data_IF_645706110238
#
_entry.id   IF_645706110238
#
_cell.length_a   1.000
_cell.length_b   1.000
_cell.length_c   1.000
_cell.angle_alpha   90.00
_cell.angle_beta   90.00
_cell.angle_gamma   90.00
#
_symmetry.space_group_name_H-M   'P 1'
#
loop_
_entity.id
_entity.type
_entity.pdbx_description
1 polymer ?
#
# COMPACT_ATOMS: atom_id res chain seq x y z
N UNK A 1 -15.45 11.92 19.49
CA UNK A 1 -15.14 11.26 18.10
C UNK A 1 -15.04 11.91 17.21
N UNK A 2 -14.48 12.15 16.41
CA UNK A 2 -14.95 12.95 15.20
C UNK A 2 -15.28 12.01 13.97
N UNK A 3 -16.93 12.36 13.67
CA UNK A 3 -16.86 11.74 13.05
C UNK A 3 -16.80 11.37 11.44
N UNK A 4 -16.65 12.12 10.72
CA UNK A 4 -15.36 12.47 9.57
C UNK A 4 -14.11 11.84 9.45
N UNK A 5 -13.62 11.33 10.74
CA UNK A 5 -12.13 11.00 10.70
C UNK A 5 -12.40 9.54 11.12
N UNK A 6 -13.58 9.21 11.80
CA UNK A 6 -14.23 7.42 11.60
C UNK A 6 -14.66 6.95 10.38
N UNK A 7 -15.29 8.24 9.58
CA UNK A 7 -15.91 7.77 8.43
C UNK A 7 -14.49 7.29 7.36
N UNK A 8 -13.48 8.32 7.60
CA UNK A 8 -12.71 7.95 6.62
C UNK A 8 -11.52 7.19 7.00
N UNK A 9 -11.28 6.84 8.01
CA UNK A 9 -11.02 5.43 8.41
C UNK A 9 -11.24 4.17 8.06
N UNK A 10 -12.93 4.10 7.98
CA UNK A 10 -13.35 3.24 7.83
C UNK A 10 -13.41 2.91 6.17
N UNK A 11 -13.45 3.95 5.55
CA UNK A 11 -13.99 3.82 3.88
C UNK A 11 -12.17 3.80 3.43
N UNK A 12 -11.42 4.13 4.21
CA UNK A 12 -9.76 4.26 3.57
C UNK A 12 -9.65 4.47 2.25
N UNK A 13 -9.03 5.71 1.54
CA UNK A 13 -8.83 6.66 0.76
C UNK A 13 -7.18 6.33 0.46
N UNK A 14 -7.32 5.90 -0.58
CA UNK A 14 -6.05 6.30 -1.07
C UNK A 14 -5.79 7.17 -2.81
N UNK A 15 -5.50 8.13 -2.73
CA UNK A 15 -4.78 9.15 -3.37
C UNK A 15 -3.37 8.29 -4.43
N UNK A 16 -3.53 8.93 -5.57
CA UNK A 16 -2.58 8.77 -6.89
C UNK A 16 -2.61 9.85 -7.77
N UNK A 17 -1.16 10.72 -7.52
CA UNK A 17 -1.16 11.94 -8.98
C UNK A 17 -0.87 11.24 -10.29
N UNK A 18 -1.30 11.89 -10.93
CA UNK A 18 -1.04 11.47 -12.27
C UNK A 18 -0.29 12.52 -12.86
N UNK A 19 -0.36 12.61 -14.27
CA UNK A 19 0.70 13.63 -14.96
C UNK A 19 0.08 15.30 -15.14
N UNK A 20 0.69 15.94 -14.76
CA UNK A 20 0.72 17.44 -15.13
C UNK A 20 0.45 18.10 -15.98
N UNK A 21 -0.85 18.57 -16.30
CA UNK A 21 -1.35 19.45 -16.91
C UNK A 21 -0.37 20.38 -17.67
N UNK A 22 0.16 21.36 -19.06
CA UNK A 22 0.45 22.62 -19.24
C UNK A 22 0.67 22.83 -20.25
N UNK A 23 0.42 24.53 -20.54
CA UNK A 23 0.63 24.79 -22.12
C UNK A 23 -0.44 24.47 -23.32
N UNK A 24 -1.59 23.94 -22.88
CA UNK A 24 -2.27 23.64 -23.72
C UNK A 24 -3.70 24.30 -24.37
N UNK A 25 -4.23 24.54 -25.11
CA UNK A 25 -5.90 25.28 -25.46
C UNK A 25 -7.00 24.44 -25.05
N UNK A 26 -6.62 23.28 -24.41
CA UNK A 26 -7.93 22.62 -24.45
C UNK A 26 -7.64 21.01 -24.20
N UNK A 27 -7.86 20.57 -23.27
CA UNK A 27 -7.33 19.31 -22.74
C UNK A 27 -8.91 18.59 -22.88
N UNK A 28 -9.25 17.10 -23.05
CA UNK A 28 -10.28 16.16 -23.25
C UNK A 28 -10.11 15.13 -22.05
N UNK A 29 -10.74 14.88 -20.97
CA UNK A 29 -10.42 14.41 -19.98
C UNK A 29 -11.49 13.12 -20.50
N UNK A 30 -11.17 11.83 -20.97
CA UNK A 30 -12.22 10.75 -20.70
C UNK A 30 -11.81 9.74 -19.93
N UNK A 31 -12.56 9.93 -18.72
CA UNK A 31 -12.13 8.70 -17.41
C UNK A 31 -12.91 7.57 -18.21
N UNK A 32 -12.11 6.96 -18.84
CA UNK A 32 -12.44 5.53 -19.39
C UNK A 32 -13.40 5.08 -18.01
N UNK A 33 -14.49 4.58 -19.05
CA UNK A 33 -15.48 3.91 -18.62
C UNK A 33 -15.12 2.45 -18.62
N UNK A 34 -15.40 1.41 -17.50
CA UNK A 34 -14.73 0.32 -17.56
C UNK A 34 -15.15 -0.61 -18.70
N UNK A 35 -14.12 -1.31 -19.20
CA UNK A 35 -14.61 -2.16 -20.07
C UNK A 35 -15.05 -3.19 -19.64
N UNK A 36 -16.41 -3.15 -20.12
CA UNK A 36 -18.06 -4.55 -19.97
C UNK A 36 -17.01 -6.12 -19.68
N UNK A 37 -15.93 -6.24 -20.04
CA UNK A 37 -15.08 -7.59 -20.43
C UNK A 37 -14.02 -8.11 -19.52
N UNK A 38 -14.32 -7.99 -18.20
CA UNK A 38 -13.72 -8.75 -16.60
C UNK A 38 -15.23 -9.65 -15.81
N UNK A 39 -14.95 -10.88 -16.43
CA UNK A 39 -16.44 -11.48 -15.60
C UNK A 39 -15.97 -11.59 -14.17
N UNK A 40 -14.63 -11.12 -13.54
CA UNK A 40 -14.76 -11.07 -11.99
C UNK A 40 -14.53 -9.42 -11.59
N UNK A 41 -15.50 -9.72 -10.62
CA UNK A 41 -16.01 -8.58 -9.94
C UNK A 41 -16.54 -7.15 -10.60
N UNK A 42 -17.97 -7.43 -10.04
CA UNK A 42 -18.90 -6.10 -9.83
C UNK A 42 -18.94 -5.54 -8.87
N UNK A 43 -17.61 -4.76 -8.21
CA UNK A 43 -18.00 -4.30 -7.29
C UNK A 43 -17.21 -2.74 -8.22
N UNK A 44 -17.77 -2.05 -8.72
CA UNK A 44 -16.65 -1.00 -9.85
C UNK A 44 -16.29 -0.05 -8.29
N UNK A 45 -14.70 0.02 -8.68
CA UNK A 45 -13.99 0.99 -7.67
C UNK A 45 -14.06 2.09 -7.99
N UNK A 46 -15.05 2.81 -6.96
CA UNK A 46 -15.42 4.50 -7.20
C UNK A 46 -14.13 5.22 -7.00
N UNK A 47 -13.79 5.51 -8.21
CA UNK A 47 -12.95 6.64 -8.03
C UNK A 47 -13.55 8.01 -7.92
N UNK A 48 -12.72 8.93 -7.42
CA UNK A 48 -13.20 10.53 -7.52
C UNK A 48 -11.33 11.10 -8.68
N UNK A 49 -11.77 11.37 -9.48
CA UNK A 49 -10.65 12.60 -10.39
C UNK A 49 -10.70 14.08 -9.46
N UNK A 50 -9.13 14.11 -9.42
CA UNK A 50 -9.10 15.58 -8.23
C UNK A 50 -8.24 16.26 -9.37
N UNK A 51 -8.45 17.78 -9.83
CA UNK A 51 -7.64 18.75 -10.37
C UNK A 51 -7.38 19.97 -9.69
N UNK A 52 -6.36 20.45 -9.20
CA UNK A 52 -5.49 21.49 -8.93
C UNK A 52 -5.04 22.30 -9.74
N UNK A 53 -5.48 24.07 -9.90
CA UNK A 53 -5.36 24.65 -10.16
C UNK A 53 -4.12 25.24 -9.72
N UNK A 54 -2.60 25.19 -10.08
CA UNK A 54 -1.82 25.60 -9.71
C UNK A 54 -1.58 27.06 -10.04
N UNK A 55 -1.43 27.28 -11.28
CA UNK A 55 -1.63 28.74 -11.98
C UNK A 55 -2.64 28.73 -13.01
N UNK A 56 -2.58 29.89 -13.21
CA UNK A 56 -3.56 30.46 -14.64
C UNK A 56 -5.04 30.29 -14.41
N UNK A 57 -6.07 29.65 -15.11
CA UNK A 57 -7.24 29.96 -15.34
C UNK A 57 -7.78 28.74 -16.28
N UNK A 58 -8.57 28.06 -15.58
CA UNK A 58 -9.83 26.70 -16.50
C UNK A 58 -11.08 27.66 -16.75
N UNK A 59 -11.72 26.44 -17.17
CA UNK A 59 -13.08 26.22 -17.91
C UNK A 59 -13.17 25.01 -17.39
N UNK A 60 -13.90 24.29 -16.58
CA UNK A 60 -14.53 22.85 -16.12
C UNK A 60 -16.16 23.17 -16.75
N UNK A 61 -16.08 21.82 -17.83
CA UNK A 61 -17.13 21.81 -18.55
C UNK A 61 -18.20 20.23 -18.47
N UNK A 62 -19.13 20.24 -17.44
CA UNK A 62 -19.64 18.62 -17.71
C UNK A 62 -20.88 18.85 -17.71
N UNK A 63 -21.45 17.28 -18.22
CA UNK A 63 -22.89 17.51 -18.74
C UNK A 63 -23.82 18.48 -17.48
N UNK A 64 -23.41 18.45 -16.16
CA UNK A 64 -24.81 19.18 -15.26
C UNK A 64 -23.84 20.53 -15.21
N UNK A 65 -22.81 20.92 -15.10
CA UNK A 65 -22.39 22.86 -15.09
C UNK A 65 -21.44 22.82 -15.68
N UNK A 66 -20.72 24.18 -16.56
CA UNK A 66 -19.72 24.80 -16.24
C UNK A 66 -19.37 25.87 -15.35
N UNK A 67 -18.22 25.61 -14.98
CA UNK A 67 -17.82 26.18 -13.67
C UNK A 67 -16.04 26.77 -14.23
N UNK A 68 -15.92 27.98 -14.20
CA UNK A 68 -14.57 28.77 -14.23
C UNK A 68 -13.74 28.60 -12.81
N UNK A 69 -12.48 28.08 -13.37
CA UNK A 69 -12.14 28.13 -11.66
C UNK A 69 -10.06 28.77 -11.97
N UNK A 70 -10.14 29.47 -11.00
CA UNK A 70 -8.56 30.57 -10.54
C UNK A 70 -7.74 29.32 -10.11
N UNK A 71 -6.41 30.00 -9.89
CA UNK A 71 -4.99 29.85 -9.39
C UNK A 71 -5.47 29.18 -7.94
N UNK A 72 -5.22 28.25 -7.49
CA UNK A 72 -5.94 27.93 -5.82
C UNK A 72 -6.99 27.19 -5.81
N UNK A 73 -7.88 27.13 -6.92
CA UNK A 73 -9.31 26.05 -7.12
C UNK A 73 -8.75 24.68 -7.11
N UNK A 74 -9.52 23.63 -6.22
CA UNK A 74 -9.30 22.47 -6.77
C UNK A 74 -10.99 22.08 -7.19
N UNK A 75 -11.06 20.89 -7.67
CA UNK A 75 -12.21 20.10 -8.22
C UNK A 75 -12.13 18.69 -8.36
N UNK A 76 -13.18 17.86 -7.63
CA UNK A 76 -13.25 16.52 -7.22
C UNK A 76 -14.45 16.09 -8.36
N UNK A 77 -14.45 15.58 -9.00
CA UNK A 77 -15.36 14.76 -10.00
C UNK A 77 -15.43 13.34 -9.66
N UNK A 78 -16.85 12.68 -9.88
CA UNK A 78 -17.03 11.37 -10.07
C UNK A 78 -16.62 10.62 -11.02
N UNK A 79 -15.84 9.63 -10.87
CA UNK A 79 -15.35 8.92 -12.26
C UNK A 79 -16.97 8.17 -13.15
N UNK A 80 -16.60 8.08 -14.49
CA UNK A 80 -17.95 7.58 -15.35
C UNK A 80 -18.30 8.73 -15.57
N UNK A 81 -18.69 10.28 -15.86
CA UNK A 81 -18.83 11.74 -15.99
C UNK A 81 -17.81 12.45 -16.94
N UNK A 82 -18.43 12.76 -18.35
CA UNK A 82 -17.48 13.14 -19.20
C UNK A 82 -17.19 14.63 -18.85
N UNK A 83 -15.97 15.27 -18.80
CA UNK A 83 -16.17 16.39 -18.54
C UNK A 83 -14.86 16.85 -19.64
N UNK A 84 -14.78 18.36 -20.01
CA UNK A 84 -13.55 19.29 -20.91
C UNK A 84 -13.25 20.13 -19.87
N UNK A 85 -11.80 20.51 -19.72
CA UNK A 85 -10.51 20.94 -19.14
C UNK A 85 -10.44 21.97 -20.28
N UNK A 86 -10.73 23.48 -20.44
CA UNK A 86 -10.21 24.70 -21.41
C UNK A 86 -9.44 25.67 -20.37
N UNK A 87 -7.96 25.69 -21.22
CA UNK A 87 -7.28 26.54 -20.52
C UNK A 87 -7.69 27.91 -20.83
N UNK A 88 -7.56 28.80 -19.88
CA UNK A 88 -8.05 30.66 -20.41
C UNK A 88 -6.74 31.35 -20.51
N UNK A 89 -5.44 30.58 -20.27
CA UNK A 89 -4.66 31.55 -20.32
C UNK A 89 -3.17 30.74 -19.93
N UNK A 90 -1.97 30.89 -21.12
CA UNK A 90 -0.64 30.14 -21.49
C UNK A 90 -0.18 29.88 -20.61
N UNK A 91 -0.04 30.44 -19.16
CA UNK A 91 0.75 30.04 -17.75
C UNK A 91 -0.16 29.22 -17.08
N UNK A 92 -0.94 28.07 -17.46
CA UNK A 92 -2.10 27.57 -16.40
C UNK A 92 -1.19 26.11 -16.54
N UNK A 93 -1.35 25.82 -15.26
CA UNK A 93 -0.66 24.54 -14.75
C UNK A 93 -1.36 24.10 -14.25
N UNK A 94 -1.94 23.22 -14.24
CA UNK A 94 -3.09 21.97 -13.40
C UNK A 94 -2.08 20.51 -12.99
N UNK A 95 -2.57 20.57 -11.83
CA UNK A 95 -2.13 19.14 -11.22
C UNK A 95 -3.34 18.07 -11.14
N UNK A 96 -3.09 16.72 -11.63
CA UNK A 96 -4.52 15.88 -11.60
C UNK A 96 -4.22 14.45 -11.18
N UNK A 97 -5.04 13.70 -10.80
CA UNK A 97 -4.87 12.73 -10.12
C UNK A 97 -5.89 11.93 -9.36
N UNK A 98 -5.94 11.25 -8.86
CA UNK A 98 -7.14 10.22 -8.36
C UNK A 98 -7.64 10.13 -7.16
N UNK A 99 -8.44 9.86 -5.96
CA UNK A 99 -8.89 9.29 -5.16
C UNK A 99 -9.52 8.36 -5.29
N UNK A 100 -8.65 6.76 -4.66
CA UNK A 100 -9.50 5.31 -4.66
C UNK A 100 -10.06 5.23 -3.35
N UNK A 101 -11.31 4.64 -3.27
CA UNK A 101 -12.10 4.51 -2.05
C UNK A 101 -11.58 2.45 -1.93
N UNK A 102 -10.80 2.28 -0.78
CA UNK A 102 -10.00 0.83 -0.70
C UNK A 102 -12.03 -0.07 -0.48
N UNK A 103 -12.95 0.73 0.38
CA UNK A 103 -13.96 -0.01 0.67
C UNK A 103 -14.76 -0.17 -0.73
N UNK A 104 -14.78 0.49 -1.69
CA UNK A 104 -15.75 -0.01 -2.84
C UNK A 104 -16.53 1.22 -2.47
N UNK A 105 -17.89 1.18 -2.86
CA UNK A 105 -19.13 1.83 -2.83
C UNK A 105 -19.20 2.44 -2.16
N UNK A 106 -19.06 2.23 -0.63
CA UNK A 106 -19.06 2.68 0.06
C UNK A 106 -19.05 3.97 0.32
N UNK A 107 -18.01 4.81 -0.04
CA UNK A 107 -16.97 6.04 0.08
C UNK A 107 -18.39 6.80 -0.53
N UNK A 108 -18.56 7.17 -2.04
CA UNK A 108 -19.50 7.82 -3.09
C UNK A 108 -20.90 7.62 -2.32
N UNK A 109 -21.38 6.41 -2.45
CA UNK A 109 -23.13 6.49 -2.03
C UNK A 109 -23.01 6.72 -1.09
N UNK A 110 -22.50 6.92 0.47
CA UNK A 110 -22.42 7.43 1.48
C UNK A 110 -22.59 9.07 1.60
N UNK A 111 -21.77 9.39 1.20
CA UNK A 111 -21.27 10.98 0.91
C UNK A 111 -22.52 11.80 0.00
N UNK A 112 -23.39 10.67 -0.76
CA UNK A 112 -23.99 11.45 -1.99
C UNK A 112 -23.57 12.96 -2.77
N UNK A 113 -22.62 12.69 -2.56
CA UNK A 113 -21.45 13.75 -3.51
C UNK A 113 -21.87 14.21 -4.97
N UNK A 114 -22.54 15.54 -4.96
CA UNK A 114 -22.58 16.20 -5.94
C UNK A 114 -21.77 15.22 -7.17
N UNK A 115 -21.82 15.12 -8.44
CA UNK A 115 -20.98 14.78 -9.32
C UNK A 115 -20.19 15.56 -9.49
N UNK A 116 -19.97 16.86 -9.16
CA UNK A 116 -19.03 17.38 -8.91
C UNK A 116 -18.99 18.24 -7.29
N UNK A 117 -17.57 18.41 -6.78
CA UNK A 117 -17.43 19.33 -5.79
C UNK A 117 -16.34 20.09 -5.85
N UNK A 118 -16.67 21.31 -6.40
CA UNK A 118 -15.57 22.36 -6.07
C UNK A 118 -15.28 23.12 -5.12
N UNK A 119 -13.90 23.37 -4.50
CA UNK A 119 -13.37 24.47 -3.31
C UNK A 119 -13.05 25.38 -4.09
N UNK A 120 -13.42 26.35 -3.79
CA UNK A 120 -13.07 27.84 -3.92
C UNK A 120 -12.12 28.41 -3.31
N UNK A 121 -10.94 28.85 -3.69
CA UNK A 121 -9.74 29.67 -3.49
C UNK A 121 -10.80 31.11 -3.42
N UNK A 122 -11.09 31.68 -2.04
CA UNK A 122 -11.34 32.77 -1.43
C UNK A 122 -9.19 32.92 -0.96
N UNK A 123 -9.38 34.49 -1.37
CA UNK A 123 -7.81 34.74 -1.37
C UNK A 123 -7.21 34.71 -0.02
N UNK A 124 -7.92 33.86 1.01
CA UNK A 124 -7.09 33.54 2.49
C UNK A 124 -7.20 31.56 2.87
N UNK A 125 -7.73 31.08 2.02
CA UNK A 125 -8.35 29.75 2.30
C UNK A 125 -7.79 28.69 2.49
N UNK A 126 -7.17 28.04 3.34
CA UNK A 126 -6.09 26.92 3.33
C UNK A 126 -6.07 26.12 1.93
N UNK A 127 -6.93 25.76 1.33
CA UNK A 127 -7.03 25.19 -0.46
C UNK A 127 -5.79 26.27 -1.12
N UNK A 128 -6.03 27.20 -0.92
CA UNK A 128 -4.86 27.91 -2.18
C UNK A 128 -3.34 27.34 -1.16
N UNK A 129 -2.84 27.51 -0.48
CA UNK A 129 -1.93 27.39 0.63
C UNK A 129 -1.31 26.04 0.27
N UNK A 130 -2.32 25.24 0.31
CA UNK A 130 -2.19 23.62 -0.13
C UNK A 130 -2.31 23.42 -1.86
N UNK A 131 -2.98 23.60 -2.38
CA UNK A 131 -2.50 23.64 -3.96
C UNK A 131 -1.50 24.82 -4.56
N UNK A 132 -1.00 25.15 -3.87
CA UNK A 132 0.52 25.77 -4.19
C UNK A 132 1.63 25.15 -3.72
N UNK A 133 1.74 24.76 -2.19
CA UNK A 133 2.61 23.92 -1.73
C UNK A 133 2.70 22.57 -2.64
N UNK A 134 1.24 22.03 -2.87
CA UNK A 134 1.66 20.68 -4.35
C UNK A 134 2.27 21.54 -5.39
N UNK A 135 2.04 22.42 -5.99
CA UNK A 135 2.75 22.68 -7.09
C UNK A 135 4.55 23.10 -7.00
N UNK A 136 4.87 23.07 -5.93
CA UNK A 136 6.15 23.51 -5.34
C UNK A 136 7.14 22.04 -5.42
N UNK A 137 6.25 21.07 -4.52
CA UNK A 137 6.43 19.55 -4.21
C UNK A 137 6.79 19.12 -5.32
N UNK A 138 5.75 19.10 -6.70
CA UNK A 138 5.88 18.39 -7.66
C UNK A 138 6.94 19.01 -8.43
N UNK A 139 7.61 19.93 -8.46
CA UNK A 139 8.81 20.75 -9.32
C UNK A 139 9.92 20.66 -8.95
N UNK A 140 10.25 20.41 -7.36
CA UNK A 140 11.35 20.21 -6.63
C UNK A 140 11.83 18.77 -6.56
N UNK A 141 10.92 18.11 -6.85
CA UNK A 141 10.95 16.58 -6.80
C UNK A 141 11.78 15.94 -5.86
N UNK A 142 11.88 16.78 -4.46
CA UNK A 142 13.09 16.30 -3.35
C UNK A 142 12.71 15.27 -2.41
N UNK A 143 13.41 14.51 -1.70
CA UNK A 143 13.48 13.34 -1.21
C UNK A 143 12.04 13.12 -0.11
N UNK A 144 11.12 12.46 -0.75
CA UNK A 144 9.97 12.06 0.42
C UNK A 144 8.38 13.33 -0.22
N UNK A 145 8.85 14.01 -1.69
CA UNK A 145 8.01 14.76 -2.34
C UNK A 145 6.34 14.20 -2.68
N UNK A 146 6.71 12.41 -3.34
CA UNK A 146 5.18 12.12 -3.32
C UNK A 146 4.72 11.48 -2.27
N UNK A 147 5.22 11.28 -1.38
CA UNK A 147 4.33 11.34 0.32
C UNK A 147 3.64 12.56 0.79
N UNK A 148 4.06 13.55 0.94
CA UNK A 148 3.75 14.94 0.96
C UNK A 148 2.60 15.76 -0.06
N UNK A 149 3.19 15.10 -1.30
CA UNK A 149 1.99 15.32 -2.47
C UNK A 149 0.80 14.84 -2.00
N UNK A 150 0.55 13.62 -1.25
CA UNK A 150 -0.79 12.56 -1.47
C UNK A 150 -1.22 12.76 0.12
N UNK A 151 -0.46 13.50 1.10
CA UNK A 151 -0.79 14.22 2.55
C UNK A 151 -1.71 15.33 2.20
N UNK A 152 -1.26 15.73 1.39
CA UNK A 152 -2.15 17.40 0.53
C UNK A 152 -2.74 16.90 0.03
N UNK A 153 -3.01 16.43 -1.13
CA UNK A 153 -4.56 15.75 -1.58
C UNK A 153 -5.35 15.32 -0.67
N UNK A 154 -4.71 14.78 -0.04
CA UNK A 154 -5.92 14.02 0.90
C UNK A 154 -6.18 15.07 2.21
N UNK A 155 -5.80 16.44 2.38
CA UNK A 155 -6.17 17.44 3.32
C UNK A 155 -6.87 18.44 2.44
N UNK A 156 -6.38 18.35 0.97
CA UNK A 156 -7.90 19.14 0.49
C UNK A 156 -8.75 18.58 -0.20
N UNK A 157 -9.21 16.90 -0.39
CA UNK A 157 -10.35 16.27 -0.23
C UNK A 157 -11.00 16.48 0.96
N UNK A 158 -10.20 16.35 2.39
CA UNK A 158 -11.28 16.55 3.56
C UNK A 158 -11.21 18.10 3.73
N UNK A 159 -10.72 19.13 2.96
CA UNK A 159 -11.13 20.39 2.89
C UNK A 159 -12.08 20.64 2.05
N UNK A 160 -12.68 20.24 0.92
CA UNK A 160 -13.90 19.83 0.15
C UNK A 160 -14.71 19.44 0.96
N UNK A 161 -14.76 17.98 1.64
CA UNK A 161 -15.76 17.46 2.59
C UNK A 161 -16.25 18.63 3.49
N UNK A 162 -15.36 19.38 3.97
CA UNK A 162 -15.45 20.19 5.22
C UNK A 162 -16.29 21.45 4.30
N UNK A 163 -15.93 22.23 3.71
CA UNK A 163 -16.22 23.18 3.11
C UNK A 163 -17.97 22.91 2.32
N UNK A 164 -18.36 21.19 2.45
CA UNK A 164 -19.90 21.18 2.69
C UNK A 164 -20.87 21.31 1.90
N UNK A 165 -20.85 21.25 0.37
CA UNK A 165 -21.52 22.05 -0.51
C UNK A 165 -22.21 23.50 0.41
N UNK A 166 -21.04 24.04 0.29
CA UNK A 166 -21.61 25.88 -0.37
C UNK A 166 -21.70 26.02 -1.88
N UNK A 167 -21.69 25.25 -2.54
CA UNK A 167 -22.38 24.97 -3.88
C UNK A 167 -23.77 25.89 -2.94
N UNK A 168 -24.08 26.57 -3.42
CA UNK A 168 -25.00 27.90 -3.33
C UNK A 168 -26.24 27.72 -2.44
N UNK A 169 -26.72 28.50 -1.48
CA UNK A 169 -27.65 28.43 -1.24
C UNK A 169 -28.99 28.43 -1.98
N UNK A 170 -29.03 28.17 -3.53
CA UNK A 170 -30.05 27.78 -4.14
C UNK A 170 -30.51 26.23 -4.41
N UNK A 171 -29.76 25.65 -4.01
CA UNK A 171 -30.34 23.93 -4.36
C UNK A 171 -30.65 23.44 -2.73
N UNK A 172 -32.00 23.28 -2.46
CA UNK A 172 -32.61 23.06 -0.78
C UNK A 172 -32.90 21.25 -1.27
N UNK A 173 -32.34 20.54 -2.32
CA UNK A 173 -32.83 18.99 -2.66
C UNK A 173 -31.72 18.07 -2.48
N UNK A 174 -30.34 18.71 -1.78
CA UNK A 174 -29.23 17.05 -1.59
C UNK A 174 -29.50 16.65 -0.08
N UNK A 175 -30.22 15.46 -0.27
CA UNK A 175 -30.33 14.95 1.04
C UNK A 175 -28.31 14.11 1.08
N UNK A 176 -27.88 13.91 2.25
CA UNK A 176 -26.99 13.40 2.48
C UNK A 176 -26.10 13.26 3.77
N UNK A 177 -25.11 12.54 3.78
CA UNK A 177 -24.05 12.39 4.76
C UNK A 177 -23.73 13.81 5.32
N UNK A 178 -22.97 14.63 4.73
CA UNK A 178 -22.39 15.97 4.75
C UNK A 178 -23.32 16.79 5.44
N UNK A 179 -24.50 16.46 4.89
CA UNK A 179 -25.60 17.49 5.43
C UNK A 179 -26.04 17.23 6.86
N UNK A 180 -26.31 15.62 7.09
CA UNK A 180 -26.44 15.28 8.52
C UNK A 180 -25.50 15.25 9.28
N UNK A 181 -24.01 15.81 9.27
CA UNK A 181 -23.33 16.41 10.30
C UNK A 181 -23.11 17.94 10.29
N UNK A 182 -24.15 18.49 9.44
CA UNK A 182 -23.68 19.76 9.58
C UNK A 182 -25.39 20.55 10.40
N UNK A 183 -25.87 19.39 10.52
CA UNK A 183 -27.54 19.44 11.36
C UNK A 183 -26.60 19.33 12.75
N UNK A 184 -27.28 20.55 13.51
CA UNK A 184 -26.86 19.81 15.12
C UNK A 184 -27.71 19.18 15.88
N UNK A 185 -29.10 18.63 15.54
CA UNK A 185 -29.43 17.75 15.98
C UNK A 185 -28.88 16.54 15.48
N UNK A 186 -28.82 16.02 14.40
CA UNK A 186 -28.41 14.51 13.64
C UNK A 186 -27.58 14.90 13.60
N UNK A 187 -26.11 15.42 13.68
CA UNK A 187 -24.71 15.41 13.52
C UNK A 187 -24.81 15.24 14.90
N UNK A 188 -25.07 15.85 16.00
CA UNK A 188 -25.17 15.07 17.65
C UNK A 188 -25.96 13.34 17.41
N UNK A 189 -26.64 12.93 17.40
CA UNK A 189 -27.17 11.82 17.00
C UNK A 189 -25.80 10.69 16.67
N UNK A 190 -25.62 11.60 15.13
CA UNK A 190 -24.27 10.26 14.73
C UNK A 190 -22.96 10.70 14.93
N UNK A 191 -22.59 11.73 16.22
CA UNK A 191 -21.59 11.55 16.77
C UNK A 191 -21.57 10.49 17.96
N UNK A 192 -22.77 10.45 18.66
CA UNK A 192 -22.94 9.55 19.89
C UNK A 192 -22.96 7.98 19.16
N UNK A 193 -23.24 7.82 17.72
CA UNK A 193 -23.57 5.90 17.56
C UNK A 193 -21.93 6.05 16.70
N UNK A 194 -21.18 6.87 16.09
CA UNK A 194 -20.25 6.67 16.16
C UNK A 194 -19.16 6.20 17.09
N UNK A 195 -19.35 7.15 18.22
CA UNK A 195 -18.16 7.20 19.34
C UNK A 195 -18.52 5.82 20.27
N UNK A 196 -20.23 5.38 20.53
CA UNK A 196 -20.36 4.27 20.87
C UNK A 196 -20.84 3.22 19.76
N UNK A 197 -20.74 2.65 18.64
CA UNK A 197 -21.16 2.25 18.22
C UNK A 197 -21.48 0.67 18.50
N UNK A 198 -20.72 0.02 19.68
CA UNK A 198 -20.97 -1.23 20.09
C UNK A 198 -21.99 -1.34 21.05
N UNK A 199 -22.55 0.21 21.19
CA UNK A 199 -24.08 0.30 22.65
C UNK A 199 -24.80 0.25 22.14
N UNK A 200 -26.36 -0.69 22.58
CA UNK A 200 -27.84 -0.96 22.61
C UNK A 200 -28.45 0.30 22.20
N UNK A 201 -28.11 1.13 21.42
CA UNK A 201 -29.06 2.16 21.64
C UNK A 201 -30.24 1.61 20.78
N UNK A 202 -31.20 2.25 21.55
CA UNK A 202 -32.83 2.70 21.33
C UNK A 202 -33.00 4.15 20.28
N UNK A 203 -33.97 3.94 19.66
CA UNK A 203 -34.59 5.38 19.32
C UNK A 203 -34.82 6.20 20.39
N UNK A 204 -35.70 5.79 21.30
CA UNK A 204 -36.21 6.46 22.34
C UNK A 204 -34.88 7.44 23.31
N UNK A 205 -33.53 6.49 23.32
CA UNK A 205 -32.68 6.87 24.14
C UNK A 205 -31.85 7.75 23.31
N UNK A 206 -31.58 7.90 21.99
CA UNK A 206 -30.63 8.54 21.25
C UNK A 206 -31.57 9.75 21.64
N UNK A 207 -32.85 9.63 21.06
CA UNK A 207 -33.67 11.04 21.25
C UNK A 207 -33.78 11.83 22.80
N UNK A 208 -33.66 10.95 23.66
CA UNK A 208 -33.83 11.46 24.94
C UNK A 208 -32.41 12.14 25.01
N UNK A 209 -31.43 11.72 24.74
CA UNK A 209 -30.00 12.61 24.72
C UNK A 209 -29.91 13.63 24.29
N UNK A 210 -30.69 14.32 22.99
CA UNK A 210 -30.63 15.13 22.31
C UNK A 210 -31.92 16.14 22.81
N UNK A 211 -33.18 15.44 24.29
CA UNK A 211 -33.94 16.59 24.40
C UNK A 211 -34.81 16.52 23.05
N UNK A 212 -35.40 15.73 22.50
CA UNK A 212 -36.55 16.15 21.36
C UNK A 212 -37.12 14.58 21.49
N UNK A 213 -38.48 14.70 20.32
CA UNK A 213 -39.32 13.92 20.31
C UNK A 213 -38.81 12.44 19.60
N UNK A 214 -39.38 11.36 20.18
CA UNK A 214 -38.96 10.34 19.12
C UNK A 214 -39.10 10.40 18.18
N UNK A 215 -40.25 10.32 17.48
CA UNK A 215 -41.28 10.45 16.72
C UNK A 215 -40.47 11.12 15.75
N UNK A 216 -40.73 12.04 16.12
CA UNK A 216 -39.61 13.81 14.83
C UNK A 216 -38.42 13.29 14.85
N UNK A 217 -37.58 13.46 15.79
CA UNK A 217 -36.20 12.18 15.76
C UNK A 217 -36.23 11.41 14.61
N UNK A 218 -36.89 10.25 14.78
CA UNK A 218 -36.79 9.35 13.41
C UNK A 218 -37.34 9.57 12.33
N UNK A 219 -37.98 10.38 11.92
CA UNK A 219 -38.91 11.03 10.85
C UNK A 219 -37.40 11.89 10.01
N UNK A 220 -37.30 12.95 10.80
CA UNK A 220 -35.87 13.95 10.68
C UNK A 220 -34.73 13.06 10.05
N UNK A 221 -34.29 12.11 11.08
CA UNK A 221 -32.97 11.42 10.12
C UNK A 221 -33.17 10.46 9.63
N UNK A 222 -34.29 10.05 9.40
CA UNK A 222 -34.44 9.14 7.81
C UNK A 222 -34.66 10.46 6.53
N UNK A 223 -35.11 11.35 7.56
CA UNK A 223 -35.50 12.34 5.73
C UNK A 223 -34.06 12.89 5.19
N UNK A 224 -32.80 13.48 6.51
CA UNK A 224 -31.51 14.04 6.28
C UNK A 224 -30.55 12.93 5.74
N UNK A 225 -30.09 11.57 6.06
CA UNK A 225 -29.85 10.82 5.77
C UNK A 225 -29.67 9.18 5.04
N UNK A 226 -32.11 9.34 4.60
CA UNK A 226 -32.12 8.26 3.56
C UNK A 226 -32.53 6.93 4.42
N UNK A 227 -31.78 6.82 5.46
CA UNK A 227 -32.14 5.99 6.80
C UNK A 227 -32.56 5.71 8.32
N UNK A 228 -33.60 4.48 8.51
CA UNK A 228 -34.31 5.15 9.98
C UNK A 228 -32.90 4.84 10.97
N UNK A 229 -32.87 5.73 12.51
CA UNK A 229 -31.43 5.91 13.22
C UNK A 229 -30.76 4.27 13.61
N UNK A 230 -31.77 3.35 13.88
CA UNK A 230 -30.82 2.09 14.15
C UNK A 230 -30.41 1.24 12.67
N UNK A 231 -31.38 1.29 11.87
CA UNK A 231 -30.59 0.51 10.34
C UNK A 231 -29.42 1.32 10.02
N UNK A 232 -28.95 2.75 10.38
CA UNK A 232 -27.87 3.52 10.06
C UNK A 232 -26.92 2.71 11.38
N UNK A 233 -27.00 2.75 11.88
CA UNK A 233 -26.50 2.25 12.84
C UNK A 233 -25.86 1.08 12.77
N UNK A 234 -27.10 -0.02 12.46
CA UNK A 234 -26.63 -1.66 11.98
C UNK A 234 -25.79 -1.43 10.90
N UNK A 235 -25.73 -0.64 9.48
CA UNK A 235 -25.19 -0.38 8.13
C UNK A 235 -23.62 -0.07 8.74
N UNK A 236 -23.96 1.17 9.78
CA UNK A 236 -22.53 1.35 9.97
C UNK A 236 -21.62 0.57 10.70
N UNK A 237 -22.16 -0.32 11.39
CA UNK A 237 -21.23 -1.59 12.56
C UNK A 237 -20.67 -2.44 11.47
N UNK A 238 -21.58 -2.82 10.00
CA UNK A 238 -21.41 -3.79 8.78
C UNK A 238 -20.21 -3.10 8.22
N UNK A 239 -20.00 -1.41 8.33
CA UNK A 239 -18.85 -0.83 7.57
C UNK A 239 -17.53 -1.28 8.46
N UNK A 240 -17.69 -0.73 9.40
CA UNK A 240 -16.48 -1.25 10.67
C UNK A 240 -15.69 -2.71 10.49
N UNK A 241 -17.16 -3.46 10.60
CA UNK A 241 -16.71 -4.86 10.47
C UNK A 241 -15.35 -5.23 9.16
N UNK A 242 -16.09 -4.53 8.11
CA UNK A 242 -15.69 -4.85 6.46
C UNK A 242 -14.41 -4.42 6.48
N UNK A 243 -14.45 -2.95 7.07
CA UNK A 243 -12.97 -2.52 7.42
C UNK A 243 -11.99 -3.30 8.45
N UNK A 244 -12.21 -3.92 8.91
CA UNK A 244 -11.48 -4.57 9.78
C UNK A 244 -11.01 -5.92 9.53
N UNK A 245 -11.85 -6.72 8.79
CA UNK A 245 -12.10 -7.84 7.69
C UNK A 245 -10.65 -7.62 7.02
N UNK A 246 -10.89 -6.52 6.02
CA UNK A 246 -9.76 -6.17 5.12
C UNK A 246 -8.19 -6.14 6.10
N UNK A 247 -8.39 -5.54 6.58
CA UNK A 247 -6.77 -5.10 7.19
C UNK A 247 -6.41 -6.48 7.92
N UNK A 248 -7.18 -7.17 8.13
CA UNK A 248 -6.91 -8.61 8.92
C UNK A 248 -6.79 -8.65 10.33
N UNK A 249 -6.72 -8.06 10.97
CA UNK A 249 -6.64 -8.00 12.63
C UNK A 249 -7.54 -8.27 13.49
N UNK A 250 -8.19 -8.98 12.79
CA UNK A 250 -8.99 -9.36 13.91
C UNK A 250 -10.02 -10.53 13.84
N UNK A 251 -10.77 -11.63 14.28
CA UNK A 251 -11.10 -12.96 13.46
C UNK A 251 -12.77 -12.51 13.35
N UNK A 252 -13.58 -14.00 13.09
CA UNK A 252 -14.65 -13.56 13.03
C UNK A 252 -15.89 -13.43 13.84
N UNK A 253 -15.26 -14.26 14.92
CA UNK A 253 -15.94 -13.54 16.14
C UNK A 253 -16.10 -13.21 16.38
N UNK A 254 -14.72 -11.98 16.77
CA UNK A 254 -15.15 -10.86 17.38
C UNK A 254 -15.36 -9.78 16.85
N UNK A 255 -15.21 -9.85 15.55
CA UNK A 255 -16.35 -8.73 14.44
C UNK A 255 -17.63 -8.79 14.56
N UNK A 256 -18.33 -10.35 14.80
CA UNK A 256 -19.43 -10.70 14.69
C UNK A 256 -19.51 -9.90 16.44
N UNK A 257 -19.42 -10.06 17.14
CA UNK A 257 -19.46 -9.97 18.56
C UNK A 257 -19.42 -8.25 18.68
N UNK A 258 -18.81 -7.37 18.00
CA UNK A 258 -18.11 -5.85 17.92
C UNK A 258 -19.02 -5.32 17.43
N UNK A 259 -20.12 -6.06 16.66
CA UNK A 259 -20.88 -5.60 15.37
C UNK A 259 -22.77 -5.72 15.89
N UNK A 260 -22.47 -6.41 17.25
CA UNK A 260 -23.50 -6.29 18.16
C UNK A 260 -24.81 -7.89 17.79
N UNK A 261 -24.34 -8.28 16.60
CA UNK A 261 -24.61 -10.02 16.11
C UNK A 261 -24.26 -11.35 17.34
N UNK A 262 -25.38 -11.89 17.77
CA UNK A 262 -24.81 -13.29 18.92
C UNK A 262 -24.63 -14.11 17.89
N UNK A 263 -24.52 -14.41 16.70
CA UNK A 263 -24.06 -15.29 16.25
C UNK A 263 -23.47 -15.39 14.91
N UNK A 264 -22.42 -15.75 14.45
CA UNK A 264 -21.54 -16.15 13.16
C UNK A 264 -22.44 -15.65 12.03
N UNK A 265 -23.82 -16.57 12.03
CA UNK A 265 -24.62 -16.77 11.06
C UNK A 265 -25.40 -15.86 10.91
N UNK A 266 -26.01 -15.21 11.82
CA UNK A 266 -27.05 -13.76 12.06
C UNK A 266 -26.04 -12.30 11.39
N UNK A 267 -24.76 -12.44 11.78
CA UNK A 267 -23.77 -11.84 11.05
C UNK A 267 -23.83 -12.32 9.62
N UNK A 268 -22.82 -13.01 9.13
CA UNK A 268 -22.97 -13.87 7.66
C UNK A 268 -23.94 -13.21 6.71
N UNK A 269 -25.40 -13.65 7.62
CA UNK A 269 -26.33 -12.96 6.61
C UNK A 269 -26.68 -11.90 6.49
N UNK A 270 -26.64 -10.90 7.78
CA UNK A 270 -26.95 -9.76 7.85
C UNK A 270 -25.36 -8.69 6.68
N UNK A 271 -24.65 -9.78 6.93
CA UNK A 271 -23.04 -9.04 6.14
C UNK A 271 -23.58 -9.39 4.49
N UNK A 272 -23.82 -10.56 4.07
CA UNK A 272 -23.85 -10.99 3.17
C UNK A 272 -24.64 -10.18 2.12
N UNK A 273 -26.34 -9.78 2.67
CA UNK A 273 -27.04 -8.99 2.36
C UNK A 273 -26.51 -7.69 2.09
N UNK A 274 -25.82 -7.33 3.05
CA UNK A 274 -25.29 -5.33 2.46
C UNK A 274 -24.15 -5.70 1.77
N UNK A 275 -23.48 -6.52 1.62
CA UNK A 275 -22.12 -6.38 0.51
C UNK A 275 -22.39 -7.39 -0.93
N UNK A 276 -23.05 -8.24 -0.56
CA UNK A 276 -23.05 -9.48 -1.55
C UNK A 276 -22.51 -10.48 -1.77
N UNK A 277 -21.22 -10.43 -0.98
CA UNK A 277 -20.03 -11.49 -0.48
C UNK A 277 -19.85 -11.95 0.78
N UNK A 278 -19.87 -12.95 1.46
CA UNK A 278 -19.67 -13.21 3.24
C UNK A 278 -18.08 -12.77 3.86
N UNK A 279 -18.18 -12.70 4.58
CA UNK A 279 -16.97 -12.04 5.68
C UNK A 279 -16.05 -12.43 5.13
N UNK A 280 -15.66 -14.02 5.16
CA UNK A 280 -14.57 -14.99 4.48
C UNK A 280 -14.25 -14.84 3.25
N UNK A 281 -14.89 -14.38 2.49
CA UNK A 281 -14.64 -14.14 1.23
C UNK A 281 -14.07 -12.87 1.18
N UNK A 282 -14.38 -11.62 1.92
CA UNK A 282 -14.14 -10.41 1.82
C UNK A 282 -12.38 -10.29 2.45
N UNK A 283 -12.47 -10.95 3.62
CA UNK A 283 -11.39 -11.60 4.29
C UNK A 283 -10.28 -12.16 3.02
N UNK A 284 -10.69 -12.95 2.05
CA UNK A 284 -9.48 -13.59 1.40
C UNK A 284 -9.26 -12.62 0.45
N UNK A 285 -10.41 -11.75 -0.31
CA UNK A 285 -10.13 -11.02 -1.38
C UNK A 285 -9.05 -9.63 -0.95
N UNK A 286 -9.03 -9.31 0.23
CA UNK A 286 -8.04 -8.40 0.80
C UNK A 286 -6.70 -8.68 1.04
N UNK A 287 -6.66 -9.92 1.35
CA UNK A 287 -5.23 -10.92 0.92
C UNK A 287 -4.63 -10.71 -0.02
N UNK A 288 -5.33 -11.10 -0.88
CA UNK A 288 -5.48 -11.51 -2.25
C UNK A 288 -5.04 -9.95 -2.90
N UNK A 289 -5.76 -9.03 -2.67
CA UNK A 289 -5.15 -7.36 -2.97
C UNK A 289 -3.89 -7.15 -2.36
N UNK A 290 -3.77 -7.41 -1.38
CA UNK A 290 -2.27 -7.25 -0.64
C UNK A 290 -1.38 -7.96 -1.76
N UNK A 291 -1.40 -9.07 -2.39
CA UNK A 291 -0.65 -9.68 -3.60
C UNK A 291 -1.06 -8.90 -4.93
N UNK A 292 -0.60 -7.70 -4.73
CA UNK A 292 -0.27 -7.24 -6.37
C UNK A 292 1.17 -7.97 -6.91
N UNK A 293 0.78 -8.15 -8.00
CA UNK A 293 1.63 -9.46 -8.73
C UNK A 293 3.04 -8.90 -8.25
N UNK A 294 3.81 -9.84 -7.92
CA UNK A 294 4.94 -9.67 -7.29
C UNK A 294 5.98 -9.32 -8.01
N UNK A 295 7.33 -8.97 -7.61
CA UNK A 295 8.18 -8.55 -8.93
C UNK A 295 8.64 -9.90 -9.41
N UNK A 296 8.81 -10.97 -8.78
CA UNK A 296 9.10 -12.38 -9.18
C UNK A 296 8.20 -12.73 -9.85
N UNK A 297 6.72 -12.91 -9.61
CA UNK A 297 5.47 -13.30 -10.46
C UNK A 297 5.69 -12.57 -11.96
N UNK A 298 6.07 -11.42 -12.11
CA UNK A 298 6.44 -9.93 -13.44
C UNK A 298 7.67 -10.96 -13.58
N UNK A 299 8.70 -10.63 -13.48
CA UNK A 299 9.76 -11.69 -13.96
C UNK A 299 9.52 -13.04 -14.24
N UNK A 300 8.95 -13.53 -14.00
CA UNK A 300 8.58 -14.86 -14.52
C UNK A 300 7.28 -15.46 -15.13
N UNK A 301 7.10 -13.85 -15.78
CA UNK A 301 5.85 -13.85 -16.84
C UNK A 301 4.61 -14.82 -16.49
N UNK A 302 4.42 -14.60 -15.43
CA UNK A 302 3.46 -16.08 -14.40
C UNK A 302 1.98 -15.35 -14.79
N UNK A 303 0.73 -15.86 -15.08
CA UNK A 303 -0.19 -15.42 -16.06
C UNK A 303 -1.02 -15.31 -14.24
N UNK A 304 -0.69 -16.69 -13.75
CA UNK A 304 -1.67 -16.74 -12.13
C UNK A 304 -0.68 -16.06 -11.18
N UNK A 305 -0.94 -15.78 -9.80
CA UNK A 305 -0.56 -15.52 -8.61
C UNK A 305 -0.06 -16.54 -8.26
N UNK A 306 1.34 -17.00 -7.13
CA UNK A 306 1.36 -18.21 -6.70
C UNK A 306 0.94 -18.72 -5.86
N UNK A 307 0.13 -19.83 -5.93
CA UNK A 307 -0.89 -20.65 -5.18
C UNK A 307 -0.56 -20.56 -3.32
N UNK A 308 0.48 -20.55 -3.09
CA UNK A 308 1.28 -20.45 -1.78
C UNK A 308 2.50 -19.72 -0.97
N UNK A 309 2.33 -18.73 -0.85
CA UNK A 309 3.49 -17.52 -0.17
C UNK A 309 4.70 -18.31 -0.54
N UNK A 310 4.40 -19.42 0.58
CA UNK A 310 5.94 -20.53 0.38
C UNK A 310 6.81 -20.63 -0.76
N UNK A 311 5.98 -21.09 -1.76
CA UNK A 311 6.23 -20.61 -3.44
C UNK A 311 7.08 -20.24 -4.28
N UNK A 312 6.47 -19.31 -3.47
CA UNK A 312 6.97 -17.79 -4.09
C UNK A 312 8.47 -17.51 -3.13
N UNK A 313 8.31 -17.46 -2.06
CA UNK A 313 9.56 -17.17 -1.26
C UNK A 313 10.87 -18.04 -1.46
N UNK A 314 10.74 -19.24 -1.90
CA UNK A 314 11.65 -20.75 -2.61
C UNK A 314 11.94 -20.04 -3.60
N UNK A 315 11.11 -19.42 -4.58
CA UNK A 315 11.66 -19.77 -5.72
C UNK A 315 12.74 -18.19 -5.80
N UNK A 316 11.86 -17.08 -4.96
CA UNK A 316 12.81 -15.86 -5.34
C UNK A 316 13.91 -15.87 -4.61
N UNK A 317 14.05 -16.67 -3.21
CA UNK A 317 15.73 -17.27 -2.72
C UNK A 317 16.37 -17.76 -4.02
N UNK A 318 15.68 -19.19 -4.82
CA UNK A 318 16.46 -19.80 -5.26
C UNK A 318 17.44 -18.76 -6.61
N UNK A 319 16.54 -18.08 -6.94
CA UNK A 319 16.69 -16.73 -8.41
C UNK A 319 18.27 -15.82 -7.68
N UNK A 320 18.15 -15.19 -6.41
CA UNK A 320 18.37 -14.23 -5.62
C UNK A 320 20.06 -14.91 -5.04
N UNK A 321 19.97 -16.54 -4.97
CA UNK A 321 21.36 -17.12 -4.68
C UNK A 321 21.73 -17.11 -6.25
N UNK A 322 21.06 -17.53 -7.14
CA UNK A 322 22.21 -17.70 -8.44
C UNK A 322 22.56 -16.38 -9.18
N UNK A 323 21.63 -15.54 -8.69
CA UNK A 323 22.41 -14.26 -9.41
C UNK A 323 23.26 -13.63 -8.48
N UNK A 324 23.54 -13.51 -6.91
CA UNK A 324 24.92 -13.29 -6.58
C UNK A 324 25.87 -14.18 -6.42
N UNK A 325 25.62 -15.35 -6.51
CA UNK A 325 26.71 -15.99 -6.90
C UNK A 325 27.38 -16.39 -8.33
N UNK A 326 26.58 -15.98 -9.51
CA UNK A 326 27.33 -15.80 -11.01
C UNK A 326 28.61 -15.10 -10.82
N UNK A 327 28.54 -13.42 -10.45
CA UNK A 327 29.65 -12.73 -10.26
C UNK A 327 30.57 -13.36 -9.35
N UNK A 328 30.63 -13.96 -8.50
CA UNK A 328 31.25 -14.37 -7.37
C UNK A 328 32.04 -15.07 -8.15
N UNK A 329 31.83 -16.86 -9.20
CA UNK A 329 32.42 -17.88 -9.27
C UNK A 329 33.23 -17.12 -10.92
N UNK A 330 32.56 -15.86 -11.23
CA UNK A 330 33.60 -15.45 -12.44
C UNK A 330 34.60 -14.86 -11.77
N UNK A 331 34.69 -14.29 -10.59
CA UNK A 331 35.85 -13.86 -10.07
C UNK A 331 36.96 -14.77 -9.35
N UNK A 332 36.22 -15.86 -9.03
CA UNK A 332 37.45 -16.93 -8.95
C UNK A 332 37.76 -17.66 -10.09
N UNK A 333 37.19 -17.64 -11.11
CA UNK A 333 37.72 -18.13 -12.24
C UNK A 333 38.18 -17.57 -12.86
N UNK A 334 38.47 -16.29 -13.27
CA UNK A 334 39.75 -15.76 -13.19
C UNK A 334 41.10 -15.55 -12.71
N UNK A 335 41.05 -16.19 -11.25
CA UNK A 335 42.48 -16.63 -10.43
C UNK A 335 43.21 -18.37 -10.63
N UNK A 336 42.00 -19.12 -11.42
CA UNK A 336 42.10 -20.30 -11.60
C UNK A 336 41.52 -21.24 -10.44
N UNK A 337 40.44 -20.66 -10.08
CA UNK A 337 39.71 -21.15 -8.23
C UNK A 337 38.69 -21.20 -8.73
N UNK A 338 38.10 -22.74 -8.28
CA UNK A 338 36.58 -22.80 -7.89
C UNK A 338 36.32 -22.84 -6.50
N UNK A 339 34.84 -22.57 -6.28
CA UNK A 339 34.33 -22.15 -4.97
C UNK A 339 35.01 -22.94 -3.50
N UNK A 340 34.79 -24.21 -4.00
CA UNK A 340 35.45 -25.39 -2.92
C UNK A 340 36.63 -25.04 -2.68
N UNK A 341 37.72 -24.99 -3.56
CA UNK A 341 39.15 -24.42 -3.29
C UNK A 341 38.99 -23.73 -2.85
N UNK A 342 38.74 -22.66 -3.32
CA UNK A 342 38.67 -21.20 -2.44
C UNK A 342 37.98 -21.51 -1.13
N UNK A 343 37.08 -22.13 -0.87
CA UNK A 343 36.61 -22.60 0.70
C UNK A 343 37.81 -22.79 1.65
N UNK A 344 38.43 -23.98 1.21
CA UNK A 344 39.37 -24.82 1.84
C UNK A 344 40.69 -23.97 2.55
N UNK A 345 41.14 -23.16 1.33
CA UNK A 345 41.99 -21.89 1.15
C UNK A 345 41.85 -20.97 2.40
N UNK A 346 40.47 -20.42 2.39
CA UNK A 346 39.92 -19.80 3.31
C UNK A 346 39.75 -19.93 4.97
N UNK A 347 39.43 -21.30 4.68
CA UNK A 347 39.32 -21.78 6.26
C UNK A 347 40.57 -22.02 6.81
N UNK A 348 41.67 -22.47 5.99
CA UNK A 348 43.28 -22.58 6.26
C UNK A 348 43.55 -21.42 7.26
N UNK A 349 43.50 -20.27 6.13
CA UNK A 349 43.80 -18.94 6.33
C UNK A 349 43.76 -18.57 7.60
N UNK A 350 42.35 -18.27 7.59
CA UNK A 350 41.57 -17.99 9.22
C UNK A 350 41.47 -19.08 10.33
N UNK A 351 42.17 -20.12 10.48
CA UNK A 351 42.41 -20.98 11.16
C UNK A 351 43.64 -20.37 11.90
N UNK A 352 45.27 -20.54 10.53
CA UNK A 352 46.08 -20.06 10.82
C UNK A 352 47.19 -21.04 11.39
N UNK A 353 46.73 -22.27 12.08
CA UNK A 353 47.00 -23.40 12.05
C UNK A 353 46.97 -25.12 11.27
N UNK A 354 47.66 -25.30 11.37
CA UNK A 354 46.95 -27.04 10.23
C UNK A 354 45.76 -27.23 10.59
N UNK A 355 45.58 -27.80 9.84
CA UNK A 355 44.04 -28.59 10.25
C UNK A 355 44.09 -30.18 9.59
N UNK A 356 42.98 -30.90 10.70
CA UNK A 356 43.03 -32.28 9.46
C UNK A 356 41.87 -32.36 8.54
N UNK A 357 42.00 -33.30 7.76
CA UNK A 357 41.24 -33.31 6.62
C UNK A 357 39.84 -33.39 7.31
N UNK A 358 39.36 -34.11 7.61
CA UNK A 358 38.00 -34.46 8.52
C UNK A 358 37.44 -33.09 9.35
N UNK A 359 38.19 -32.20 9.87
CA UNK A 359 37.77 -31.10 10.69
C UNK A 359 37.09 -29.83 9.05
N UNK A 360 37.90 -29.73 8.23
CA UNK A 360 38.54 -29.11 6.95
C UNK A 360 36.06 -28.91 6.82
N UNK A 361 36.01 -30.93 6.81
CA UNK A 361 34.59 -31.38 5.65
C UNK A 361 33.45 -30.66 6.75
N UNK A 362 33.17 -30.62 7.74
CA UNK A 362 32.64 -29.93 8.43
C UNK A 362 32.09 -28.40 8.71
N UNK A 363 33.52 -27.59 8.08
CA UNK A 363 33.64 -26.31 8.07
C UNK A 363 33.23 -25.62 6.77
N UNK A 364 33.36 -26.38 5.62
CA UNK A 364 32.59 -26.21 4.30
C UNK A 364 31.15 -25.57 4.32
N UNK A 365 31.13 -24.72 3.29
CA UNK A 365 29.69 -23.72 3.05
C UNK A 365 29.03 -25.02 2.47
N UNK A 366 29.54 -25.41 1.36
CA UNK A 366 28.70 -26.22 0.52
C UNK A 366 29.54 -27.84 0.70
N UNK A 367 28.86 -29.16 1.11
CA UNK A 367 28.83 -30.30 1.61
C UNK A 367 29.71 -30.92 0.62
N UNK A 368 31.11 -31.78 -0.09
CA UNK A 368 31.92 -31.80 -1.27
C UNK A 368 31.80 -33.50 -0.61
N UNK A 369 31.53 -34.29 -1.91
CA UNK A 369 31.81 -35.84 -1.99
C UNK A 369 33.35 -36.20 -1.69
N UNK A 370 34.01 -35.57 -2.63
CA UNK A 370 35.68 -35.96 -2.69
C UNK A 370 36.57 -35.00 -2.08
N UNK A 371 36.55 -34.81 -1.03
CA UNK A 371 37.56 -33.32 -0.35
C UNK A 371 39.08 -33.83 -0.45
N UNK A 372 39.45 -34.95 -1.20
CA UNK A 372 40.46 -35.83 -1.18
C UNK A 372 40.65 -35.42 -2.29
N UNK A 373 40.23 -35.46 -3.50
CA UNK A 373 40.38 -34.74 -4.92
C UNK A 373 40.54 -33.03 -4.72
N UNK A 374 40.36 -32.22 -3.93
CA UNK A 374 40.47 -31.13 -3.71
C UNK A 374 41.59 -30.75 -3.37
N UNK A 375 41.95 -31.61 -2.28
CA UNK A 375 43.26 -31.12 -1.51
C UNK A 375 44.09 -31.54 -2.62
N UNK A 376 44.29 -32.42 -3.32
CA UNK A 376 45.33 -33.17 -3.85
C UNK A 376 45.74 -32.06 -5.21
N UNK A 377 44.44 -30.94 -5.41
CA UNK A 377 44.43 -29.98 -6.32
C UNK A 377 45.47 -29.24 -5.64
N UNK A 378 45.14 -28.44 -4.89
CA UNK A 378 45.54 -27.21 -4.04
C UNK A 378 47.27 -27.81 -3.74
N UNK A 379 47.49 -29.01 -3.41
CA UNK A 379 48.88 -29.16 -3.12
C UNK A 379 49.57 -29.32 -4.25
N UNK A 380 49.21 -29.65 -5.85
CA UNK A 380 49.67 -29.88 -7.07
C UNK A 380 49.93 -28.12 -7.25
N UNK A 381 48.90 -27.41 -7.08
CA UNK A 381 48.90 -26.32 -7.14
C UNK A 381 49.80 -25.13 -5.93
N UNK A 382 50.18 -25.84 -5.23
CA UNK A 382 51.07 -25.59 -4.44
C UNK A 382 50.94 -24.05 -3.20
N UNK A 383 49.68 -24.35 -2.98
CA UNK A 383 48.55 -23.39 -2.32
C UNK A 383 48.22 -24.36 -1.23
N UNK A 384 48.70 -25.49 -0.85
CA UNK A 384 48.34 -26.17 0.44
C UNK A 384 49.61 -27.12 0.47
N UNK A 385 50.23 -27.37 1.76
CA UNK A 385 51.11 -28.28 1.83
C UNK A 385 50.87 -28.99 3.34
N UNK A 386 51.10 -30.48 3.15
CA UNK A 386 50.37 -31.60 3.86
C UNK A 386 51.68 -32.05 4.80
N UNK A 387 51.83 -32.04 6.47
CA UNK A 387 52.77 -32.53 7.02
C UNK A 387 52.52 -34.05 6.86
N UNK A 388 53.87 -34.74 7.33
CA UNK A 388 53.39 -36.24 8.01
C UNK A 388 53.91 -35.97 9.21
N UNK A 389 53.65 -37.15 9.97
CA UNK A 389 52.51 -38.50 9.49
C UNK A 389 51.47 -38.61 9.45
N UNK A 390 50.38 -37.31 10.36
CA UNK A 390 49.16 -37.14 10.31
C UNK A 390 48.61 -36.39 9.53
N UNK A 391 49.07 -35.89 8.07
CA UNK A 391 48.19 -35.67 6.91
C UNK A 391 47.76 -33.77 7.26
N UNK A 392 48.42 -33.21 8.54
CA UNK A 392 47.57 -31.81 8.54
C UNK A 392 47.94 -30.76 7.53
N UNK A 393 46.79 -30.49 7.09
CA UNK A 393 46.76 -28.78 5.80
C UNK A 393 46.96 -28.11 6.25
N UNK A 394 48.41 -27.34 5.49
CA UNK A 394 48.37 -25.88 5.94
C UNK A 394 48.80 -25.30 4.53
N UNK A 395 47.89 -23.76 4.61
CA UNK A 395 48.04 -22.91 4.01
C UNK A 395 49.08 -22.19 3.34
N UNK A 396 50.16 -22.36 2.07
CA UNK A 396 51.57 -22.24 1.52
C UNK A 396 51.22 -20.14 1.66
N UNK A 397 52.81 -19.92 1.78
CA UNK A 397 52.88 -18.38 1.51
C UNK A 397 51.97 -18.14 0.06
N UNK A 398 52.07 -19.01 -0.83
CA UNK A 398 51.70 -18.89 -2.41
C UNK A 398 49.95 -18.63 -2.26
N UNK A 399 49.35 -19.47 -1.05
CA UNK A 399 47.71 -19.43 -1.25
C UNK A 399 47.71 -18.61 -0.58
N UNK A 400 48.28 -17.74 0.72
CA UNK A 400 48.13 -16.29 1.36
C UNK A 400 48.26 -15.55 0.19
N UNK A 401 49.21 -15.24 -0.43
CA UNK A 401 49.63 -14.09 -1.70
C UNK A 401 48.11 -14.35 -2.60
N UNK A 402 47.77 -15.33 -2.87
CA UNK A 402 46.29 -15.46 -3.77
C UNK A 402 45.29 -15.30 -3.43
N UNK A 403 44.71 -15.31 -1.91
CA UNK A 403 43.46 -14.98 -1.15
C UNK A 403 43.87 -13.54 -0.72
N UNK A 404 44.97 -12.75 -0.78
CA UNK A 404 45.27 -11.30 -0.60
C UNK A 404 44.86 -10.19 -1.86
N UNK A 405 45.20 -10.98 -2.99
CA UNK A 405 44.80 -10.63 -4.40
C UNK A 405 43.17 -10.54 -4.45
N UNK A 406 42.30 -11.68 -3.82
CA UNK A 406 41.10 -11.74 -4.02
C UNK A 406 40.61 -10.54 -3.13
N UNK A 407 40.75 -10.60 -1.72
CA UNK A 407 40.08 -9.99 -0.59
C UNK A 407 39.51 -8.94 -1.05
N UNK A 408 40.34 -7.49 -1.71
CA UNK A 408 39.79 -6.40 -2.07
C UNK A 408 38.69 -6.69 -3.42
N UNK A 409 38.89 -7.32 -4.05
CA UNK A 409 37.67 -7.83 -5.28
C UNK A 409 36.53 -8.25 -4.43
N UNK A 410 36.75 -9.28 -3.84
CA UNK A 410 35.39 -9.77 -3.08
C UNK A 410 34.49 -8.80 -2.05
N UNK A 411 35.26 -8.15 -1.40
CA UNK A 411 34.76 -7.52 -0.82
C UNK A 411 33.90 -5.73 -1.59
N UNK A 412 34.50 -5.67 -2.71
CA UNK A 412 34.03 -4.30 -3.55
C UNK A 412 32.42 -5.50 -4.06
N UNK A 413 32.77 -6.92 -4.79
CA UNK A 413 31.85 -7.22 -4.82
C UNK A 413 30.46 -7.49 -4.08
N UNK A 414 30.61 -7.92 -3.19
CA UNK A 414 29.90 -7.64 -2.23
C UNK A 414 29.16 -6.60 -1.56
N UNK A 415 29.77 -5.79 -1.81
CA UNK A 415 29.52 -3.51 -1.12
C UNK A 415 28.37 -3.47 -2.57
N UNK A 416 29.03 -3.95 -3.88
CA UNK A 416 28.12 -3.71 -5.15
C UNK A 416 26.53 -4.28 -5.02
N UNK A 417 26.45 -5.26 -4.63
CA UNK A 417 25.37 -6.38 -4.34
C UNK A 417 24.05 -5.93 -3.34
N UNK A 418 25.05 -5.41 -2.29
CA UNK A 418 24.55 -5.09 -1.00
C UNK A 418 24.50 -3.77 0.17
N UNK A 419 25.19 -2.52 -0.73
CA UNK A 419 25.25 -1.18 -0.04
C UNK A 419 23.98 -0.98 -0.09
N UNK A 420 22.88 -1.08 -0.79
CA UNK A 420 21.56 -0.76 -0.99
C UNK A 420 20.80 -1.32 0.10
N UNK A 421 21.35 -1.71 1.11
CA UNK A 421 20.46 -2.11 2.36
C UNK A 421 21.20 -1.50 3.18
N UNK A 422 20.65 -0.88 4.89
CA UNK A 422 20.91 -0.47 5.62
C UNK A 422 21.70 -1.50 6.98
N UNK A 423 22.10 -1.08 7.47
CA UNK A 423 22.87 -2.13 8.72
C UNK A 423 21.44 -2.84 9.65
N UNK A 424 20.45 -2.67 9.74
CA UNK A 424 19.39 -3.01 10.30
C UNK A 424 18.81 -3.87 9.38
N UNK A 425 18.74 -3.80 7.88
CA UNK A 425 17.73 -4.82 7.07
C UNK A 425 19.10 -5.95 6.74
N UNK A 426 20.28 -5.31 6.93
CA UNK A 426 21.15 -6.48 6.59
C UNK A 426 21.02 -7.45 7.68
N UNK A 427 20.85 -6.97 8.64
CA UNK A 427 20.61 -7.97 9.93
C UNK A 427 19.12 -8.72 9.98
N UNK A 428 18.47 -8.47 9.94
CA UNK A 428 17.34 -9.42 9.45
C UNK A 428 17.66 -10.42 8.34
N UNK A 429 17.91 -9.50 7.00
CA UNK A 429 18.29 -10.61 6.38
C UNK A 429 18.72 -11.90 6.75
N UNK A 430 20.29 -11.73 7.04
CA UNK A 430 20.69 -12.46 7.84
C UNK A 430 19.62 -13.56 9.10
N UNK A 431 18.99 -12.88 9.61
CA UNK A 431 18.01 -13.77 10.52
C UNK A 431 17.12 -14.31 9.89
N UNK A 432 16.64 -14.13 9.00
CA UNK A 432 15.78 -14.65 8.05
C UNK A 432 16.64 -15.85 7.39
N UNK A 433 17.57 -15.53 6.66
CA UNK A 433 18.13 -16.48 6.12
C UNK A 433 19.12 -18.17 7.12
N UNK A 434 19.06 -17.86 8.44
CA UNK A 434 19.18 -18.34 9.46
C UNK A 434 18.12 -19.27 9.71
N UNK A 435 17.01 -18.78 9.59
CA UNK A 435 15.97 -19.41 9.99
C UNK A 435 15.00 -20.24 9.21
N UNK A 436 15.85 -19.62 7.53
CA UNK A 436 14.99 -20.61 6.75
C UNK A 436 15.93 -22.02 6.64
N UNK A 437 17.23 -22.33 6.83
CA UNK A 437 18.22 -23.03 7.29
C UNK A 437 17.90 -24.27 8.63
N UNK A 438 17.32 -23.58 9.38
CA UNK A 438 17.17 -24.27 10.45
C UNK A 438 15.64 -23.52 10.54
N UNK A 439 14.52 -24.74 9.89
CA UNK A 439 13.01 -24.99 10.19
C UNK A 439 12.74 -25.87 11.45
N UNK A 440 12.61 -24.97 12.48
CA UNK A 440 12.43 -25.06 14.02
C UNK A 440 11.23 -26.25 13.30
N UNK A 441 11.28 -27.82 13.98
CA UNK A 441 10.25 -28.35 14.14
C UNK A 441 9.05 -28.49 14.53
#
# INVERSE_FOLDING_TARGET
MDVLADFLSVAGTVAHLDESLSGGKTWVHQVASIPRSSPTMAVAAQRLSFYAVVSGQIRFTSAAAEHSLNSGDTIFAIEGQEHRLESRSEDTRVTTGQIEFTSGSIGLSVLNLASTIIVRSNDESLSSELVRRLGTEIEEQRGGWKSVSLGIVNALFIAALRSGGTCSKSNSESNGWLRAMADDEIGAALKLMHERPEHRWTVAELANELSVSRSAFAARFKTITGRPPLEYLTWWRLQRAAARLRTGDVTLTEVTRKSGYQSEAAFGKAFRREFGISPGQLRRQAKAKSHTSSQLQLELKKRDPFTVPEQEAGLNLIKTAEWMQEPFISLLNQHGLFGSLYNILRILRGKGIPQAQDELLNQLLLPEDDIQSLVDQLVSAQLVSVSHPNRMLSITEAGTQLLSKLDSPILALHRRQLSHFSEGELAEFNRLLVKARNPAG
#
